data_IF_376585943524
#
_entry.id   IF_376585943524
#
_cell.length_a   1.000
_cell.length_b   1.000
_cell.length_c   1.000
_cell.angle_alpha   90.00
_cell.angle_beta   90.00
_cell.angle_gamma   90.00
#
_symmetry.space_group_name_H-M   'P 1'
#
loop_
_entity.id
_entity.type
_entity.pdbx_description
1 polymer ?
#
# COMPACT_ATOMS: atom_id res chain seq x y z
N UNK A 1 15.91 -37.17 -7.17
CA UNK A 1 16.45 -35.65 -7.47
C UNK A 1 14.80 -35.06 -6.77
N UNK A 2 15.30 -34.14 -5.41
CA UNK A 2 14.49 -33.66 -4.66
C UNK A 2 14.25 -32.46 -5.41
N UNK A 3 13.21 -32.28 -6.31
CA UNK A 3 12.65 -30.62 -6.81
C UNK A 3 11.57 -30.26 -5.46
N UNK A 4 11.92 -29.67 -4.53
CA UNK A 4 11.02 -28.64 -4.09
C UNK A 4 11.00 -27.66 -4.59
N UNK A 5 10.23 -27.68 -5.92
CA UNK A 5 9.88 -27.17 -6.61
C UNK A 5 9.48 -25.30 -5.79
N UNK A 6 10.17 -24.58 -5.94
CA UNK A 6 10.40 -23.45 -5.15
C UNK A 6 9.16 -22.30 -5.14
N UNK A 7 7.97 -22.89 -4.92
CA UNK A 7 6.64 -21.84 -5.28
C UNK A 7 6.64 -20.11 -4.65
N UNK A 8 8.04 -20.03 -4.10
CA UNK A 8 7.38 -18.58 -3.45
C UNK A 8 8.81 -17.90 -3.28
N UNK A 9 9.45 -17.14 -4.65
CA UNK A 9 10.55 -16.95 -4.75
C UNK A 9 10.62 -15.37 -4.79
N UNK A 10 11.13 -14.19 -4.20
CA UNK A 10 11.18 -13.07 -4.58
C UNK A 10 10.56 -12.26 -6.15
N UNK A 11 11.22 -13.51 -6.63
CA UNK A 11 11.11 -12.82 -8.17
C UNK A 11 9.59 -13.60 -8.47
N UNK A 12 8.94 -14.38 -8.29
CA UNK A 12 7.59 -14.59 -8.25
C UNK A 12 7.04 -14.13 -7.99
N UNK A 13 6.86 -13.62 -6.28
CA UNK A 13 5.92 -12.18 -5.79
C UNK A 13 6.35 -11.12 -6.65
N UNK A 14 7.54 -11.20 -7.75
CA UNK A 14 7.66 -9.81 -8.23
C UNK A 14 6.55 -10.26 -9.71
N UNK A 15 6.99 -10.89 -10.23
CA UNK A 15 6.40 -11.01 -11.65
C UNK A 15 4.69 -11.70 -11.56
N UNK A 16 4.35 -11.62 -10.38
CA UNK A 16 2.67 -11.99 -9.50
C UNK A 16 2.10 -10.21 -9.23
N UNK A 17 2.97 -9.68 -9.13
CA UNK A 17 2.48 -8.33 -8.60
C UNK A 17 2.43 -8.01 -9.94
N UNK A 18 3.69 -7.58 -10.45
CA UNK A 18 3.70 -7.12 -12.02
C UNK A 18 2.58 -7.26 -13.32
N UNK A 19 2.44 -8.62 -13.14
CA UNK A 19 1.28 -8.44 -14.06
C UNK A 19 -0.31 -8.92 -13.89
N UNK A 20 -0.18 -8.87 -12.45
CA UNK A 20 -1.77 -9.26 -11.98
C UNK A 20 -2.66 -8.25 -12.99
N UNK A 21 -3.96 -8.27 -13.33
CA UNK A 21 -5.10 -7.54 -13.47
C UNK A 21 -5.81 -6.61 -12.55
N UNK A 22 -5.57 -7.32 -11.18
CA UNK A 22 -6.04 -6.11 -10.12
C UNK A 22 -5.13 -5.39 -9.64
N UNK A 23 -5.59 -4.33 -9.13
CA UNK A 23 -4.63 -3.14 -9.10
C UNK A 23 -4.04 -3.22 -7.37
N UNK A 24 -2.44 -3.60 -7.47
CA UNK A 24 -1.74 -3.59 -6.06
C UNK A 24 -1.25 -2.33 -5.75
N UNK A 25 -1.14 -2.35 -4.63
CA UNK A 25 0.10 -0.87 -4.44
C UNK A 25 0.99 -1.89 -2.74
N UNK A 26 1.81 -0.67 -2.57
CA UNK A 26 2.14 -0.79 -0.79
C UNK A 26 2.55 0.65 -0.51
N UNK A 27 1.83 1.08 0.76
CA UNK A 27 2.26 2.31 0.99
C UNK A 27 3.38 2.34 2.51
N UNK A 28 4.41 2.85 2.86
CA UNK A 28 5.05 2.28 3.98
C UNK A 28 5.41 3.81 5.11
N UNK A 29 5.97 3.41 6.06
CA UNK A 29 5.75 4.80 7.22
C UNK A 29 7.47 5.22 7.03
N UNK A 30 7.66 6.26 6.87
CA UNK A 30 9.46 6.16 7.31
C UNK A 30 9.61 5.86 8.54
N UNK A 31 8.98 6.29 9.56
CA UNK A 31 9.53 5.91 11.33
C UNK A 31 8.41 4.64 11.38
N UNK A 32 8.80 3.62 12.39
CA UNK A 32 7.90 2.77 13.42
C UNK A 32 6.75 3.46 14.07
N UNK A 33 5.75 3.03 14.13
CA UNK A 33 4.65 3.83 14.84
C UNK A 33 4.13 2.40 16.11
N UNK A 34 3.83 3.35 17.39
CA UNK A 34 3.26 1.66 17.97
C UNK A 34 1.51 1.68 18.12
N UNK A 35 1.33 0.73 17.89
CA UNK A 35 0.24 0.42 17.79
C UNK A 35 -0.27 -0.88 18.92
N UNK A 36 -1.26 -0.80 19.97
CA UNK A 36 -1.37 -1.44 21.35
C UNK A 36 -2.16 -1.08 22.06
N UNK A 37 -2.55 -2.13 22.90
CA UNK A 37 -3.73 -1.20 24.00
C UNK A 37 -3.16 -0.18 24.75
N UNK A 38 -3.96 1.06 25.07
CA UNK A 38 -3.49 2.56 25.42
C UNK A 38 -2.83 3.20 24.77
N UNK A 39 -2.75 2.50 23.40
CA UNK A 39 -2.68 3.86 22.28
C UNK A 39 -4.17 4.55 21.74
N UNK A 40 -3.70 5.68 21.54
CA UNK A 40 -4.66 6.69 21.02
C UNK A 40 -4.48 6.71 19.25
N UNK A 41 -5.17 5.14 18.87
CA UNK A 41 -5.50 4.64 17.91
C UNK A 41 -5.98 5.76 16.56
N UNK A 42 -6.61 7.13 16.84
CA UNK A 42 -7.10 8.10 16.15
C UNK A 42 -6.16 8.99 15.84
N UNK A 43 -5.43 9.64 17.19
CA UNK A 43 -4.13 9.95 16.77
C UNK A 43 -2.90 9.22 15.84
N UNK A 44 -2.63 8.26 16.30
CA UNK A 44 -1.75 7.56 15.20
C UNK A 44 -2.26 7.33 13.83
N UNK A 45 -3.22 7.10 13.47
CA UNK A 45 -4.09 7.12 11.97
C UNK A 45 -3.90 8.06 11.07
N UNK A 46 -4.19 9.64 12.22
CA UNK A 46 -3.99 10.75 11.67
C UNK A 46 -2.32 11.16 11.06
N UNK A 47 -1.20 10.64 11.94
CA UNK A 47 0.04 10.69 11.39
C UNK A 47 0.17 9.09 10.16
N UNK A 48 -0.69 8.46 10.32
CA UNK A 48 -0.40 7.35 9.54
C UNK A 48 -0.42 7.86 8.00
N UNK A 49 -1.93 8.71 8.19
CA UNK A 49 -2.93 9.11 7.08
C UNK A 49 -1.56 10.81 5.87
N UNK A 50 -1.08 11.47 7.01
CA UNK A 50 -0.52 12.17 6.35
C UNK A 50 1.53 12.04 6.40
N UNK A 51 1.63 11.13 6.72
CA UNK A 51 3.57 10.09 6.53
C UNK A 51 3.33 9.02 5.86
N UNK A 52 2.83 8.15 5.80
CA UNK A 52 2.82 7.07 4.76
C UNK A 52 2.42 7.33 3.42
N UNK A 53 3.68 6.74 2.73
CA UNK A 53 3.78 7.40 1.29
C UNK A 53 3.67 5.71 0.37
N UNK A 54 2.94 5.83 -0.37
CA UNK A 54 3.03 4.56 -2.03
C UNK A 54 4.60 4.52 -2.37
N UNK A 55 5.08 3.36 -1.95
CA UNK A 55 6.76 3.21 -2.50
C UNK A 55 6.50 2.34 -4.12
N UNK A 56 5.55 1.29 -4.30
CA UNK A 56 5.08 0.42 -4.67
C UNK A 56 3.78 0.44 -5.58
N UNK A 57 3.50 0.53 -6.73
CA UNK A 57 2.18 0.23 -7.79
C UNK A 57 2.51 -0.39 -8.88
N UNK A 58 1.13 -1.52 -8.89
CA UNK A 58 1.45 -2.25 -10.28
C UNK A 58 0.80 -1.89 -11.50
N UNK A 59 1.25 -2.07 -12.96
CA UNK A 59 0.41 -1.60 -13.53
C UNK A 59 -1.30 -1.20 -13.86
N UNK A 60 -1.28 -2.50 -13.02
CA UNK A 60 -3.13 -2.63 -13.06
C UNK A 60 -3.58 -1.22 -12.11
N UNK A 61 -2.89 -1.03 -10.95
CA UNK A 61 -3.11 0.05 -10.28
C UNK A 61 -3.28 1.35 -10.83
N UNK A 62 -2.34 1.59 -11.51
CA UNK A 62 -1.95 2.99 -12.71
C UNK A 62 -2.75 2.99 -13.23
N UNK A 63 -3.48 1.97 -14.21
CA UNK A 63 -4.49 2.00 -15.20
C UNK A 63 -6.19 2.15 -14.71
N UNK A 64 -6.18 1.45 -13.32
CA UNK A 64 -7.61 1.72 -13.46
C UNK A 64 -7.60 2.79 -12.27
N UNK A 65 -7.18 4.11 -12.27
CA UNK A 65 -7.12 5.53 -11.79
C UNK A 65 -6.35 5.94 -12.61
N UNK A 66 -6.43 5.92 -13.84
CA UNK A 66 -6.11 6.39 -15.13
C UNK A 66 -4.62 7.55 -15.04
N UNK A 67 -3.62 7.21 -14.30
CA UNK A 67 -2.59 7.82 -13.37
C UNK A 67 -1.42 7.10 -14.29
N UNK A 68 -0.10 7.81 -14.09
CA UNK A 68 1.06 7.00 -14.26
C UNK A 68 1.39 6.85 -12.69
N UNK A 69 2.42 5.43 -13.13
CA UNK A 69 3.46 4.93 -11.75
C UNK A 69 3.93 6.25 -11.10
N UNK A 70 4.33 6.91 -11.66
CA UNK A 70 5.39 8.15 -11.19
C UNK A 70 4.66 9.16 -10.60
N UNK A 71 3.52 9.47 -10.90
CA UNK A 71 2.04 10.16 -10.26
C UNK A 71 2.07 9.67 -8.93
N UNK A 72 1.78 8.27 -8.69
CA UNK A 72 1.37 7.64 -7.86
C UNK A 72 2.83 7.51 -6.61
N UNK A 73 3.37 7.22 -6.82
CA UNK A 73 4.36 6.97 -5.79
C UNK A 73 4.56 8.37 -4.87
N UNK A 74 5.30 7.90 -4.26
CA UNK A 74 5.27 9.42 -2.76
C UNK A 74 3.92 9.82 -2.13
N UNK A 75 2.56 9.91 -3.18
CA UNK A 75 1.30 9.64 -2.20
C UNK A 75 1.03 9.37 -1.33
N UNK A 76 0.69 10.79 -0.06
CA UNK A 76 -0.06 9.85 1.15
C UNK A 76 -1.47 9.29 0.84
N UNK A 77 -1.59 8.31 2.14
CA UNK A 77 -3.39 8.12 2.14
C UNK A 77 -3.91 9.16 2.29
N UNK A 78 -4.05 10.25 2.29
CA UNK A 78 -4.96 11.56 2.44
C UNK A 78 -4.78 12.28 1.13
N UNK A 79 -3.67 11.90 0.16
CA UNK A 79 -3.35 12.82 -1.26
C UNK A 79 -4.31 11.71 -1.90
N UNK A 80 -4.29 10.55 -1.93
CA UNK A 80 -4.90 8.96 -2.62
C UNK A 80 -6.16 9.62 -2.62
N UNK A 81 -7.00 9.64 -1.27
CA UNK A 81 -7.86 9.38 -0.73
C UNK A 81 -8.88 10.70 -0.95
N UNK A 82 -8.02 11.97 -1.14
CA UNK A 82 -8.81 13.03 -1.02
C UNK A 82 -10.01 13.13 -1.49
N UNK A 83 -10.50 12.39 -2.33
CA UNK A 83 -12.01 12.40 -2.82
C UNK A 83 -13.20 11.64 -2.12
N UNK A 84 -12.14 10.74 -1.14
CA UNK A 84 -13.19 10.38 0.32
C UNK A 84 -12.29 10.06 1.18
N UNK A 85 -12.13 10.49 2.23
CA UNK A 85 -10.65 10.67 3.14
C UNK A 85 -11.73 9.45 4.15
N UNK A 86 -13.03 9.56 4.39
CA UNK A 86 -13.49 8.78 5.18
C UNK A 86 -13.70 7.19 4.97
N UNK A 87 -13.82 6.88 3.64
CA UNK A 87 -13.34 5.30 3.42
C UNK A 87 -12.33 4.93 3.18
N UNK A 88 -10.54 5.89 2.95
CA UNK A 88 -9.43 5.27 3.19
C UNK A 88 -9.71 5.08 4.86
N UNK A 89 -10.44 6.04 5.67
CA UNK A 89 -9.99 6.05 6.92
C UNK A 89 -10.18 4.22 7.47
N UNK A 90 -11.65 3.39 6.89
CA UNK A 90 -12.24 2.27 7.51
C UNK A 90 -11.03 1.28 6.82
N UNK A 91 -10.49 1.28 5.98
CA UNK A 91 -9.71 0.39 5.67
C UNK A 91 -8.80 0.39 5.89
N UNK A 92 -8.02 1.30 6.82
CA UNK A 92 -6.45 1.47 7.94
C UNK A 92 -7.23 0.76 8.98
N UNK A 93 -8.55 0.92 9.63
CA UNK A 93 -8.96 0.48 11.13
C UNK A 93 -9.08 -0.94 11.21
N UNK A 94 -9.40 -1.52 10.11
CA UNK A 94 -9.68 -2.85 9.81
C UNK A 94 -8.41 -3.80 9.98
#
# INVERSE_FOLDING_TARGET
MDQTMQFNTPALLEAFFERSQDGFFFMMLDEPIAWGPGVDKDAVLDYVFAHQRMTKVNPAMAQQFRATRESLIGLTPAEFFRHDPAAGRRGWRE
#
